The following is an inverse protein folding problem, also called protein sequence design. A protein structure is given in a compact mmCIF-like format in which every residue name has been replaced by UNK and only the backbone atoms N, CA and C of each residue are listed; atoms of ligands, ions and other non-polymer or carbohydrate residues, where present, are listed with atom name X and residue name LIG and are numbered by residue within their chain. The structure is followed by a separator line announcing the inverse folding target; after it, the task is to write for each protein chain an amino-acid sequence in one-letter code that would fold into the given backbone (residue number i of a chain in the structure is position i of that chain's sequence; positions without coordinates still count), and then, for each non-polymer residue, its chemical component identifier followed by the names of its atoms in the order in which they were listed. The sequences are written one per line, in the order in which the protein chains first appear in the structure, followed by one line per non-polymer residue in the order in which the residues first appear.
data_IF_117900278848
#
_entry.id   IF_117900278848
#
_cell.length_a   1.000
_cell.length_b   1.000
_cell.length_c   1.000
_cell.angle_alpha   90.00
_cell.angle_beta   90.00
_cell.angle_gamma   90.00
#
_symmetry.space_group_name_H-M   'P 1'
#
loop_
_entity.id
_entity.type
_entity.pdbx_description
1 polymer ?
#
# COMPACT_ATOMS: atom_id res chain seq x y z
N UNK A 1 28.34 3.41 -9.53
CA UNK A 1 28.21 1.93 -9.08
C UNK A 1 26.59 2.23 -7.98
N UNK A 2 26.95 2.62 -6.80
CA UNK A 2 25.40 2.65 -6.01
C UNK A 2 24.35 3.99 -6.54
N UNK A 3 24.71 5.14 -7.08
CA UNK A 3 23.89 6.37 -7.34
C UNK A 3 23.06 6.04 -8.75
N UNK A 4 23.73 5.30 -9.82
CA UNK A 4 23.46 4.81 -10.82
C UNK A 4 22.43 3.54 -11.18
N UNK A 5 22.53 2.87 -9.96
CA UNK A 5 21.43 1.88 -10.01
C UNK A 5 20.34 2.53 -9.24
N UNK A 6 20.33 3.45 -8.35
CA UNK A 6 18.78 4.21 -7.97
C UNK A 6 18.30 5.36 -8.96
N UNK A 7 19.25 5.52 -10.01
CA UNK A 7 18.52 6.68 -10.98
C UNK A 7 18.09 5.61 -11.99
N UNK A 8 18.39 4.28 -12.34
CA UNK A 8 18.10 3.94 -13.33
C UNK A 8 16.55 3.27 -12.72
N UNK A 9 16.32 2.87 -11.42
CA UNK A 9 15.04 1.86 -11.06
C UNK A 9 14.67 3.18 -10.51
N UNK A 10 14.60 4.74 -10.25
CA UNK A 10 14.00 5.42 -10.06
C UNK A 10 13.03 5.75 -11.50
N UNK A 11 13.80 5.80 -12.69
CA UNK A 11 13.24 6.27 -13.98
C UNK A 11 12.20 4.64 -14.62
N UNK A 12 12.63 3.50 -13.72
CA UNK A 12 12.10 2.16 -14.11
C UNK A 12 10.56 2.39 -13.35
N UNK A 13 10.75 2.72 -12.39
CA UNK A 13 9.11 3.20 -11.27
C UNK A 13 8.77 3.84 -12.07
N UNK A 14 8.95 5.31 -12.70
CA UNK A 14 8.62 6.28 -12.71
C UNK A 14 7.96 5.81 -14.28
N UNK A 15 9.06 5.06 -15.23
CA UNK A 15 8.08 4.33 -16.43
C UNK A 15 6.86 3.32 -16.06
N UNK A 16 7.19 2.64 -14.76
CA UNK A 16 5.78 2.08 -14.67
C UNK A 16 4.05 2.78 -13.97
N UNK A 17 4.54 3.82 -13.29
CA UNK A 17 3.68 4.38 -13.25
C UNK A 17 3.03 5.39 -14.30
N UNK A 18 3.66 5.96 -15.31
CA UNK A 18 3.37 6.83 -16.59
C UNK A 18 2.53 5.43 -17.30
N UNK A 19 3.18 4.60 -17.72
CA UNK A 19 2.76 3.82 -18.57
C UNK A 19 1.31 3.12 -17.55
N UNK A 20 0.92 3.29 -16.75
CA UNK A 20 -0.36 2.46 -15.96
C UNK A 20 -1.73 2.72 -16.43
N UNK A 21 -1.45 4.10 -17.37
CA UNK A 21 -2.84 4.62 -17.71
C UNK A 21 -3.04 5.95 -18.53
N UNK A 22 -3.71 6.92 -18.99
CA UNK A 22 -3.73 7.55 -20.05
C UNK A 22 -3.73 8.97 -18.96
N UNK A 23 -4.50 8.69 -17.93
CA UNK A 23 -4.96 9.85 -17.13
C UNK A 23 -3.51 10.25 -15.65
N UNK A 24 -2.80 9.94 -15.81
CA UNK A 24 -1.58 9.40 -14.93
C UNK A 24 -0.71 10.88 -15.32
N UNK A 25 -0.48 11.68 -14.24
CA UNK A 25 0.09 13.14 -14.64
C UNK A 25 1.91 12.76 -13.48
N UNK A 26 2.39 12.96 -14.03
CA UNK A 26 3.75 13.34 -13.26
C UNK A 26 4.15 15.17 -12.90
N UNK A 27 4.47 14.78 -11.86
CA UNK A 27 5.24 16.18 -10.95
C UNK A 27 6.36 16.14 -10.51
N UNK A 28 7.12 17.36 -10.80
CA UNK A 28 8.38 16.98 -10.01
C UNK A 28 8.35 17.05 -8.52
N UNK A 29 8.71 17.40 -7.13
CA UNK A 29 8.55 17.16 -6.11
C UNK A 29 10.34 17.52 -5.59
N UNK A 30 10.36 17.71 -4.23
CA UNK A 30 11.45 17.64 -3.75
C UNK A 30 11.85 16.86 -3.58
N UNK A 31 13.22 16.35 -4.06
CA UNK A 31 13.74 14.75 -3.74
C UNK A 31 13.17 13.83 -4.65
N UNK A 32 12.23 14.21 -5.69
CA UNK A 32 11.39 13.47 -6.24
C UNK A 32 10.19 13.63 -7.35
N UNK A 33 9.83 12.67 -7.81
CA UNK A 33 8.63 12.70 -8.49
C UNK A 33 6.92 12.12 -8.07
N UNK A 34 5.74 12.88 -7.78
CA UNK A 34 4.80 13.10 -7.82
C UNK A 34 4.07 11.84 -8.60
N UNK A 35 3.27 11.29 -8.20
CA UNK A 35 2.18 10.52 -9.63
C UNK A 35 0.65 10.78 -9.08
N UNK A 36 0.01 11.65 -10.46
CA UNK A 36 -1.18 11.56 -9.77
C UNK A 36 -2.30 11.40 -10.36
N UNK A 37 -3.57 10.81 -10.12
CA UNK A 37 -4.65 10.18 -10.80
C UNK A 37 -6.05 11.19 -11.04
N UNK A 38 -6.21 11.62 -12.54
CA UNK A 38 -7.58 12.50 -11.90
C UNK A 38 -7.12 13.31 -10.81
N UNK A 39 -5.97 13.74 -10.50
CA UNK A 39 -5.30 15.20 -9.43
C UNK A 39 -5.41 14.58 -8.19
N UNK A 40 -5.49 13.27 -7.78
CA UNK A 40 -5.50 12.46 -6.56
C UNK A 40 -4.08 11.95 -6.73
N UNK A 41 -3.14 12.17 -5.70
CA UNK A 41 -2.05 11.55 -5.47
C UNK A 41 -2.23 9.96 -5.24
N UNK A 42 -1.58 9.64 -5.59
CA UNK A 42 -1.22 7.81 -6.24
C UNK A 42 0.19 7.11 -5.65
N UNK A 43 1.49 7.60 -6.23
CA UNK A 43 2.32 7.33 -5.37
C UNK A 43 3.71 8.96 -5.45
N UNK A 44 4.46 8.83 -4.60
CA UNK A 44 5.71 9.77 -4.84
C UNK A 44 6.62 8.67 -4.58
N UNK A 45 7.66 8.69 -6.06
CA UNK A 45 9.32 7.99 -5.82
C UNK A 45 9.64 9.15 -5.55
N UNK A 46 11.67 8.73 -4.77
CA UNK A 46 11.70 9.84 -4.18
C UNK A 46 13.21 9.37 -3.82
N UNK A 47 14.60 9.55 -3.84
CA UNK A 47 15.86 9.58 -3.69
C UNK A 47 16.34 10.25 -2.23
N UNK A 48 16.07 10.02 -1.59
CA UNK A 48 16.43 10.34 0.12
C UNK A 48 17.53 10.03 0.53
N UNK A 49 18.67 10.50 0.73
CA UNK A 49 20.39 10.00 1.53
C UNK A 49 21.03 8.37 0.56
N UNK A 50 20.74 8.61 -0.47
CA UNK A 50 21.26 7.48 -1.21
C UNK A 50 20.42 6.30 -1.04
N UNK A 51 19.14 6.39 -0.98
CA UNK A 51 17.82 5.45 -0.78
C UNK A 51 16.88 6.02 -1.80
N UNK A 52 16.65 4.99 -2.57
CA UNK A 52 14.79 4.80 -3.12
C UNK A 52 14.16 4.60 -2.43
N UNK A 53 12.81 5.27 -2.21
CA UNK A 53 11.89 5.17 -1.42
C UNK A 53 10.53 5.45 -2.21
N UNK A 54 9.50 4.66 -2.26
CA UNK A 54 8.36 5.04 -2.68
C UNK A 54 7.37 5.05 -1.36
N UNK A 55 6.36 6.05 -1.59
CA UNK A 55 4.94 6.41 -0.71
C UNK A 55 3.96 6.16 -1.71
N UNK A 56 3.05 5.28 -0.58
CA UNK A 56 1.83 4.87 -1.85
C UNK A 56 0.71 5.68 -0.94
N UNK A 57 -0.42 5.45 -1.79
CA UNK A 57 -1.73 6.09 -0.82
C UNK A 57 -2.00 4.93 -0.23
N UNK A 58 -2.60 5.40 1.35
CA UNK A 58 -3.27 4.52 2.54
C UNK A 58 -3.80 3.43 2.11
N UNK A 59 -4.20 3.32 1.06
CA UNK A 59 -5.41 2.06 0.61
C UNK A 59 -4.62 0.91 0.05
N UNK A 60 -3.52 1.03 -0.59
CA UNK A 60 -2.39 -0.18 -0.83
C UNK A 60 -2.02 -0.72 0.69
N UNK A 61 -2.56 -0.34 1.92
CA UNK A 61 -1.37 -0.85 3.24
C UNK A 61 -1.63 -2.21 3.16
N UNK A 62 -2.45 -3.03 3.14
CA UNK A 62 -3.18 -4.43 2.79
C UNK A 62 -1.73 -4.86 1.74
N UNK A 63 -1.34 -4.23 0.57
CA UNK A 63 -0.36 -5.70 -0.03
C UNK A 63 0.84 -4.70 0.72
N UNK A 64 1.20 -3.56 1.23
CA UNK A 64 2.48 -3.24 1.26
C UNK A 64 2.72 -3.72 3.07
N UNK A 65 1.65 -4.50 4.09
CA UNK A 65 1.93 -4.81 5.58
C UNK A 65 2.71 -6.00 5.42
N UNK A 66 2.61 -6.78 4.16
CA UNK A 66 3.99 -7.89 4.24
C UNK A 66 5.60 -7.70 3.90
N UNK A 67 5.39 -6.48 3.51
CA UNK A 67 7.15 -6.13 3.33
C UNK A 67 7.94 -6.13 3.85
N UNK A 68 9.05 -6.93 3.51
CA UNK A 68 10.31 -6.42 4.70
C UNK A 68 10.91 -4.89 4.83
N UNK A 69 11.01 -4.36 3.41
CA UNK A 69 11.29 -2.68 3.62
C UNK A 69 10.07 -1.93 3.91
N UNK A 70 9.11 -2.22 4.11
CA UNK A 70 7.93 -1.34 4.47
C UNK A 70 8.04 -0.86 6.16
N UNK A 71 7.83 0.40 6.20
CA UNK A 71 8.01 1.54 7.71
C UNK A 71 6.57 1.61 7.97
N UNK A 72 5.56 0.95 8.85
CA UNK A 72 4.55 1.19 9.06
C UNK A 72 4.14 2.08 10.04
N UNK A 73 5.68 3.31 10.88
CA UNK A 73 5.78 3.42 11.98
C UNK A 73 6.06 4.89 11.33
N UNK A 74 6.47 5.25 10.00
CA UNK A 74 6.67 6.13 9.57
C UNK A 74 5.90 7.27 9.43
N UNK A 75 6.35 8.58 9.99
CA UNK A 75 5.21 9.43 9.93
C UNK A 75 4.50 10.00 8.56
N UNK A 76 5.37 9.78 7.53
CA UNK A 76 4.72 9.69 5.82
C UNK A 76 4.07 8.30 5.68
N UNK A 77 2.95 8.98 4.69
CA UNK A 77 2.30 7.56 4.72
C UNK A 77 2.71 7.02 3.78
N UNK A 78 2.13 5.48 4.10
CA UNK A 78 2.81 3.83 3.83
C UNK A 78 4.22 3.85 2.54
N UNK A 79 5.07 3.88 3.30
CA UNK A 79 6.57 3.98 2.60
C UNK A 79 7.15 2.76 2.80
N UNK A 80 7.67 2.32 1.36
CA UNK A 80 8.33 1.50 0.93
C UNK A 80 9.67 2.00 0.54
N UNK A 81 10.82 1.37 0.81
CA UNK A 81 12.34 1.52 0.60
C UNK A 81 12.47 0.48 -0.53
N UNK A 82 13.23 1.03 -1.26
CA UNK A 82 12.94 0.14 -2.68
C UNK A 82 14.12 -0.39 -2.71
N UNK A 83 14.67 -1.65 -2.02
CA UNK A 83 15.82 -2.62 -2.56
C UNK A 83 16.04 -3.16 -3.86
N UNK A 84 16.84 -4.27 -4.44
CA UNK A 84 16.88 -4.93 -5.80
C UNK A 84 15.57 -5.98 -5.19
N UNK A 85 15.39 -6.43 -4.24
CA UNK A 85 14.22 -7.26 -3.87
C UNK A 85 12.82 -6.51 -3.70
N UNK A 86 12.75 -5.39 -3.98
CA UNK A 86 11.34 -5.12 -3.60
C UNK A 86 10.92 -3.97 -4.73
N UNK A 87 12.30 -3.87 -6.16
CA UNK A 87 11.94 -3.28 -7.22
C UNK A 87 10.53 -4.12 -7.97
N UNK A 88 11.19 -4.88 -8.14
CA UNK A 88 9.53 -5.41 -9.30
C UNK A 88 8.40 -5.74 -8.60
N UNK A 89 8.49 -5.89 -7.53
CA UNK A 89 6.81 -5.29 -6.27
C UNK A 89 6.57 -4.05 -6.41
N UNK A 90 7.45 -2.88 -6.18
CA UNK A 90 7.30 -1.31 -6.32
C UNK A 90 6.44 -1.25 -7.87
N UNK A 91 6.69 -1.97 -8.72
CA UNK A 91 6.63 -1.41 -10.07
C UNK A 91 5.24 -2.41 -10.32
N UNK A 92 5.20 -3.33 -9.77
CA UNK A 92 3.94 -3.83 -9.80
C UNK A 92 2.74 -3.40 -9.10
N UNK A 93 3.21 -2.45 -8.05
CA UNK A 93 1.85 -1.90 -7.58
C UNK A 93 1.58 -0.75 -8.20
N UNK A 94 1.81 -0.62 -9.55
CA UNK A 94 2.00 0.96 -10.66
C UNK A 94 0.87 0.99 -10.56
N UNK A 95 0.23 -0.67 -11.52
CA UNK A 95 -1.18 -0.82 -12.15
C UNK A 95 -2.52 -0.62 -11.04
N UNK A 96 -2.04 -1.46 -9.56
CA UNK A 96 -3.35 -1.48 -8.55
C UNK A 96 -3.57 -0.26 -8.42
N UNK A 97 -2.62 0.78 -8.17
CA UNK A 97 -2.27 2.31 -7.41
C UNK A 97 -3.06 3.10 -8.40
N UNK A 98 -3.08 2.72 -9.63
CA UNK A 98 -3.55 3.64 -10.46
C UNK A 98 -5.14 3.16 -10.65
N UNK A 99 -5.75 1.61 -10.62
CA UNK A 99 -6.89 1.37 -10.49
C UNK A 99 -7.98 1.85 -9.51
N UNK A 100 -7.24 1.71 -7.87
CA UNK A 100 -7.57 2.11 -6.84
C UNK A 100 -8.14 3.70 -7.14
N UNK A 101 -6.87 4.52 -7.33
CA UNK A 101 -7.55 5.67 -7.71
C UNK A 101 -8.41 5.87 -8.67
N UNK A 102 -8.92 5.26 -9.46
CA UNK A 102 -9.66 5.73 -10.41
C UNK A 102 -10.96 5.24 -10.37
N UNK A 103 -11.47 3.90 -9.65
CA UNK A 103 -12.11 3.19 -9.01
C UNK A 103 -12.61 3.32 -7.75
N UNK A 104 -11.68 3.92 -6.86
CA UNK A 104 -12.02 4.07 -5.40
C UNK A 104 -11.12 2.34 -4.42
N UNK A 105 -10.82 2.59 -3.30
CA UNK A 105 -10.33 1.20 -2.89
C UNK A 105 -11.47 0.42 -2.42
N UNK A 106 -10.63 -0.88 -3.00
CA UNK A 106 -11.78 -1.75 -3.02
C UNK A 106 -12.72 -2.10 -1.60
N UNK A 107 -13.88 -2.08 -1.23
CA UNK A 107 -14.29 -2.32 0.09
C UNK A 107 -14.14 -3.45 0.45
N UNK A 108 -13.46 -3.49 2.08
CA UNK A 108 -13.21 -5.00 2.53
C UNK A 108 -14.31 -5.20 2.42
N UNK A 109 -14.42 -6.94 2.35
CA UNK A 109 -15.60 -7.62 1.88
C UNK A 109 -16.14 -7.86 3.21
N UNK A 110 -17.21 -7.69 3.33
CA UNK A 110 -18.02 -7.26 4.33
C UNK A 110 -17.70 -8.94 4.98
N UNK A 111 -16.60 -8.73 6.63
CA UNK A 111 -16.18 -9.91 7.39
C UNK A 111 -17.64 -10.94 7.53
N UNK A 112 -18.16 -11.84 7.19
CA UNK A 112 -19.41 -12.60 7.37
C UNK A 112 -18.72 -13.16 8.95
N UNK A 113 -19.30 -11.95 9.74
CA UNK A 113 -19.55 -12.22 11.22
C UNK A 113 -20.08 -14.00 10.86
N UNK A 114 -19.16 -14.81 11.77
CA UNK A 114 -19.45 -16.51 11.90
C UNK A 114 -20.17 -15.96 13.13
N UNK A 115 -21.48 -16.38 13.43
CA UNK A 115 -22.65 -16.01 14.29
C UNK A 115 -22.41 -17.10 15.03
N UNK A 116 -21.32 -17.89 15.79
CA UNK A 116 -20.92 -18.50 17.08
C UNK A 116 -22.68 -18.28 17.80
N UNK A 117 -23.31 -19.59 17.87
CA UNK A 117 -24.72 -19.52 18.40
C UNK A 117 -23.98 -19.65 19.48
N UNK A 118 -25.17 -18.88 20.23
CA UNK A 118 -25.00 -18.70 21.87
C UNK A 118 -25.76 -20.22 22.22
N UNK A 119 -24.62 -20.98 22.77
CA UNK A 119 -24.82 -21.89 24.04
C UNK A 119 -25.64 -21.43 24.85
N UNK A 120 -26.88 -22.05 24.45
CA UNK A 120 -28.14 -22.14 25.96
C UNK A 120 -27.36 -22.63 27.46
N UNK A 121 -27.65 -21.62 28.32
CA UNK A 121 -27.37 -21.16 29.78
C UNK A 121 -28.27 -22.87 30.11
N UNK A 122 -27.87 -23.97 30.88
CA UNK A 122 -28.27 -24.80 31.97
C UNK A 122 -29.27 -24.12 32.92
N UNK A 123 -30.46 -24.62 33.20
CA UNK A 123 -31.06 -23.92 34.22
C UNK A 123 -30.39 -25.30 35.75
N UNK A 124 -29.54 -24.75 36.24
CA UNK A 124 -29.61 -25.16 37.81
C UNK A 124 -30.42 -25.76 38.67
N UNK A 125 -31.19 -26.72 38.16
CA UNK A 125 -32.15 -26.91 39.40
C UNK A 125 -32.03 -27.52 40.91
N UNK A 126 -32.92 -25.91 41.81
CA UNK A 126 -32.55 -26.22 43.37
C UNK A 126 -33.25 -27.49 43.71
N UNK A 127 -32.58 -28.45 44.36
CA UNK A 127 -32.94 -29.42 45.12
C UNK A 127 -33.36 -28.75 46.28
N UNK A 128 -35.04 -28.49 46.80
CA UNK A 128 -34.86 -28.49 48.54
C UNK A 128 -35.03 -29.57 49.22
N UNK A 129 -34.21 -29.57 50.45
CA UNK A 129 -34.14 -30.87 51.38
C UNK A 129 -35.35 -30.60 52.40
N UNK A 130 -36.35 -32.16 52.46
CA UNK A 130 -37.11 -31.98 53.64
C UNK A 130 -36.37 -33.17 54.17
#
# INVERSE_FOLDING_TARGET
MAKEALDLWSEELAKAFRGSGPDVTERSVFGGRAFLVGGTLVAVVENVSGQLRTRFREDLRAELEGRTHFNPASPLPMLLVVTEDDRDYAISLAPMAYDRARNGSPRPAATTQRTVGATAAEPVRRRRAR
#
